data_IF_161330963440
#
_entry.id   IF_161330963440
#
_cell.length_a   1.000
_cell.length_b   1.000
_cell.length_c   1.000
_cell.angle_alpha   90.00
_cell.angle_beta   90.00
_cell.angle_gamma   90.00
#
_symmetry.space_group_name_H-M   'P 1'
#
loop_
_entity.id
_entity.type
_entity.pdbx_description
1 polymer ?
#
# COMPACT_ATOMS: atom_id res chain seq x y z
N UNK A 1 -11.34 15.24 -10.21
CA UNK A 1 -10.87 14.17 -9.50
C UNK A 1 -10.78 13.90 -8.46
N UNK A 2 -11.43 12.39 -7.83
CA UNK A 2 -11.02 12.18 -6.43
C UNK A 2 -10.05 11.30 -5.81
N UNK A 3 -9.48 11.36 -5.00
CA UNK A 3 -8.61 10.15 -4.73
C UNK A 3 -9.45 9.13 -3.68
N UNK A 4 -8.44 7.90 -4.37
CA UNK A 4 -9.23 6.27 -3.74
C UNK A 4 -7.99 5.93 -2.76
N UNK A 5 -7.91 6.26 -1.50
CA UNK A 5 -6.82 5.86 -0.42
C UNK A 5 -6.31 7.37 -0.40
N UNK A 6 -5.19 6.99 0.49
CA UNK A 6 -4.48 8.74 0.74
C UNK A 6 -3.03 8.58 0.10
N UNK A 7 -2.87 9.61 -0.62
CA UNK A 7 -1.40 10.12 -0.97
C UNK A 7 -1.06 11.28 -0.63
N UNK A 8 0.44 11.60 -0.87
CA UNK A 8 0.63 12.94 -1.07
C UNK A 8 0.45 13.10 -2.79
N UNK A 9 -0.12 14.78 -2.78
CA UNK A 9 -0.30 15.41 -4.28
C UNK A 9 0.51 15.76 -4.98
N UNK A 10 1.76 16.23 -4.43
CA UNK A 10 3.09 16.13 -5.02
C UNK A 10 3.92 15.28 -6.20
N UNK A 11 3.14 13.91 -5.56
CA UNK A 11 3.59 12.87 -6.14
C UNK A 11 3.11 13.00 -7.99
N UNK A 12 1.80 13.72 -7.94
CA UNK A 12 1.19 14.12 -9.32
C UNK A 12 1.44 14.83 -10.54
N UNK A 13 2.56 15.48 -10.21
CA UNK A 13 2.98 16.43 -11.25
C UNK A 13 3.83 16.01 -12.26
N UNK A 14 3.19 16.14 -13.73
CA UNK A 14 3.84 15.71 -14.97
C UNK A 14 3.55 14.20 -14.92
N UNK A 15 2.87 13.31 -14.70
CA UNK A 15 2.43 11.96 -14.37
C UNK A 15 2.00 11.51 -15.53
N UNK A 16 2.65 10.57 -15.69
CA UNK A 16 1.62 9.52 -16.87
C UNK A 16 0.49 8.55 -16.74
N UNK A 17 -0.68 8.46 -16.86
CA UNK A 17 -1.57 8.02 -16.37
C UNK A 17 -2.45 7.09 -17.44
N UNK A 18 -3.21 6.11 -17.15
CA UNK A 18 -4.23 5.31 -18.13
C UNK A 18 -5.54 5.88 -17.33
N UNK A 19 -6.39 6.17 -18.13
CA UNK A 19 -8.10 6.79 -17.79
C UNK A 19 -8.75 5.01 -18.42
N UNK A 20 -8.68 4.20 -17.44
CA UNK A 20 -9.82 3.15 -17.20
C UNK A 20 -11.33 2.97 -17.83
N UNK A 21 -11.54 2.92 -19.22
CA UNK A 21 -13.15 3.33 -19.65
C UNK A 21 -13.40 1.89 -19.91
N UNK A 22 -14.73 1.72 -20.16
CA UNK A 22 -15.54 0.74 -21.19
C UNK A 22 -15.04 0.29 -22.31
N UNK A 23 -14.38 1.51 -22.59
CA UNK A 23 -13.99 1.29 -24.37
C UNK A 23 -12.70 0.93 -24.62
N UNK A 24 -11.90 0.61 -23.25
CA UNK A 24 -10.33 0.00 -23.21
C UNK A 24 -9.42 1.40 -22.18
N UNK A 25 -8.49 1.10 -22.18
CA UNK A 25 -7.41 2.48 -21.59
C UNK A 25 -6.74 3.39 -22.42
N UNK A 26 -7.41 4.27 -21.90
CA UNK A 26 -6.43 5.85 -22.57
C UNK A 26 -5.56 6.47 -21.69
N UNK A 27 -4.10 6.32 -22.41
CA UNK A 27 -3.20 7.11 -22.21
C UNK A 27 -3.64 8.96 -21.67
N UNK A 28 -2.70 8.87 -21.37
CA UNK A 28 -2.89 10.71 -20.49
C UNK A 28 -2.15 11.01 -19.60
N UNK A 29 -1.77 12.37 -19.47
CA UNK A 29 -0.65 13.39 -18.78
C UNK A 29 -1.70 13.94 -17.76
N UNK A 30 -1.48 13.48 -16.65
CA UNK A 30 -1.41 14.06 -15.16
C UNK A 30 -0.71 15.77 -15.27
N UNK A 31 -1.73 16.43 -14.81
CA UNK A 31 -0.93 17.91 -14.72
C UNK A 31 -2.04 18.83 -13.40
N UNK A 32 -1.54 19.52 -13.12
CA UNK A 32 -1.86 20.74 -12.22
C UNK A 32 -2.83 21.58 -13.13
N UNK A 33 -3.57 22.16 -12.59
CA UNK A 33 -4.78 23.53 -13.31
C UNK A 33 -3.48 24.37 -12.50
N UNK A 34 -3.54 25.95 -13.63
CA UNK A 34 -3.32 26.65 -12.78
C UNK A 34 -1.93 27.69 -13.80
N UNK A 35 -1.61 28.44 -13.68
CA UNK A 35 -1.04 29.43 -14.23
C UNK A 35 0.62 28.55 -14.01
N UNK A 36 1.60 28.81 -15.43
CA UNK A 36 2.91 28.51 -15.20
C UNK A 36 3.86 29.47 -14.63
N UNK A 37 5.02 28.91 -13.91
CA UNK A 37 5.89 29.16 -13.24
C UNK A 37 6.06 30.68 -13.93
N UNK A 38 6.33 30.93 -15.03
CA UNK A 38 6.61 32.05 -15.68
C UNK A 38 5.65 33.19 -15.31
N UNK A 39 4.34 33.48 -15.28
CA UNK A 39 3.64 34.08 -15.28
C UNK A 39 2.82 33.72 -14.10
N UNK A 40 3.02 33.10 -12.89
CA UNK A 40 3.01 33.18 -11.74
C UNK A 40 3.15 33.56 -10.69
N UNK A 41 1.99 34.41 -9.51
CA UNK A 41 3.13 35.14 -8.65
C UNK A 41 3.85 34.39 -7.83
N UNK A 42 4.15 35.11 -6.87
CA UNK A 42 5.04 34.61 -5.72
C UNK A 42 4.27 33.38 -4.59
N UNK A 43 2.77 33.87 -4.29
CA UNK A 43 2.15 33.06 -3.77
C UNK A 43 1.34 31.73 -4.59
N UNK A 44 1.20 31.97 -5.64
CA UNK A 44 0.47 31.06 -6.26
C UNK A 44 1.62 29.58 -6.52
N UNK A 45 2.92 30.22 -6.36
CA UNK A 45 4.01 29.44 -6.21
C UNK A 45 4.30 28.29 -5.05
N UNK A 46 3.43 28.81 -3.60
CA UNK A 46 3.58 27.98 -2.38
C UNK A 46 2.85 27.42 -2.04
N UNK A 47 1.67 27.30 -2.56
CA UNK A 47 0.81 26.33 -2.75
C UNK A 47 0.82 25.10 -3.84
N UNK A 48 0.42 23.59 -2.70
CA UNK A 48 0.56 22.62 -3.22
C UNK A 48 -1.01 22.50 -3.50
N UNK A 49 -1.48 22.05 -4.96
CA UNK A 49 -2.78 21.69 -5.84
C UNK A 49 -3.01 20.33 -5.42
N UNK A 50 -4.73 20.64 -4.37
CA UNK A 50 -5.28 19.34 -3.68
C UNK A 50 -5.36 18.72 -5.19
N UNK A 51 -5.56 17.34 -5.05
CA UNK A 51 -6.49 16.45 -6.38
C UNK A 51 -7.08 16.79 -7.39
N UNK A 52 -8.35 17.28 -6.32
CA UNK A 52 -9.35 18.34 -7.35
C UNK A 52 -8.67 19.37 -8.41
N UNK A 53 -7.66 19.64 -8.07
CA UNK A 53 -7.08 21.06 -9.05
C UNK A 53 -6.41 20.74 -10.13
N UNK A 54 -6.34 18.73 -10.19
CA UNK A 54 -5.25 18.67 -11.37
C UNK A 54 -6.65 17.71 -12.53
N UNK A 55 -5.64 18.17 -13.32
CA UNK A 55 -6.34 17.71 -14.62
C UNK A 55 -5.69 16.59 -15.38
N UNK A 56 -6.50 15.40 -16.02
CA UNK A 56 -6.06 14.30 -17.32
C UNK A 56 -6.24 14.88 -18.66
N UNK A 57 -4.73 15.31 -19.16
CA UNK A 57 -4.88 15.41 -20.69
C UNK A 57 -4.57 14.07 -21.29
N UNK A 58 -5.72 13.50 -22.44
CA UNK A 58 -5.85 12.78 -23.30
C UNK A 58 -5.15 12.88 -24.50
N UNK A 59 -5.10 14.17 -24.75
CA UNK A 59 -5.09 14.52 -25.96
C UNK A 59 -6.32 14.75 -27.17
N UNK A 60 -7.27 14.36 -26.55
CA UNK A 60 -8.48 14.31 -27.48
C UNK A 60 -9.54 15.85 -27.24
N UNK A 61 -9.10 16.47 -26.92
CA UNK A 61 -10.00 17.49 -26.88
C UNK A 61 -10.91 17.30 -26.38
N UNK A 62 -12.51 17.73 -26.71
CA UNK A 62 -13.84 17.86 -26.53
C UNK A 62 -14.47 16.20 -26.49
N UNK A 63 -13.77 15.38 -27.73
CA UNK A 63 -14.10 14.12 -27.75
C UNK A 63 -13.75 13.30 -26.73
N UNK A 64 -12.96 13.76 -25.50
CA UNK A 64 -12.73 12.58 -24.37
C UNK A 64 -14.13 12.45 -23.68
N UNK A 65 -15.19 13.17 -23.86
CA UNK A 65 -16.62 13.42 -23.22
C UNK A 65 -17.18 12.16 -23.58
N UNK A 66 -17.01 11.81 -24.65
CA UNK A 66 -17.58 10.77 -25.42
C UNK A 66 -17.08 9.24 -24.78
N UNK A 67 -15.64 9.05 -24.20
CA UNK A 67 -15.47 7.75 -23.76
C UNK A 67 -15.22 8.01 -22.32
N UNK A 68 -15.17 9.03 -21.56
CA UNK A 68 -14.62 9.26 -19.95
C UNK A 68 -15.92 9.43 -19.32
N UNK A 69 -16.95 8.41 -18.46
CA UNK A 69 -17.70 8.96 -17.22
C UNK A 69 -16.98 8.79 -16.18
N UNK A 70 -18.22 9.73 -15.06
CA UNK A 70 -17.94 9.63 -13.93
C UNK A 70 -17.83 8.38 -12.92
N UNK A 71 -16.90 8.11 -12.18
CA UNK A 71 -16.75 6.84 -11.97
C UNK A 71 -14.94 5.91 -12.23
N UNK A 72 -14.81 6.63 -13.62
CA UNK A 72 -13.96 5.54 -14.61
C UNK A 72 -12.76 6.19 -13.93
N UNK A 73 -12.16 5.02 -13.72
CA UNK A 73 -10.37 5.53 -12.52
C UNK A 73 -9.28 5.99 -13.61
N UNK A 74 -9.13 7.40 -12.91
CA UNK A 74 -7.54 7.24 -13.10
C UNK A 74 -6.29 6.28 -12.22
N UNK A 75 -5.58 5.81 -13.06
CA UNK A 75 -4.53 4.85 -12.50
C UNK A 75 -2.62 5.22 -12.63
N UNK A 76 -1.99 5.31 -12.21
CA UNK A 76 -0.33 5.70 -13.19
C UNK A 76 -0.09 4.82 -14.06
N UNK A 77 0.59 5.32 -15.41
CA UNK A 77 1.49 4.12 -15.96
C UNK A 77 2.34 4.53 -15.67
N UNK A 78 3.01 3.21 -14.79
CA UNK A 78 4.64 3.09 -14.23
C UNK A 78 4.05 1.54 -14.46
N UNK A 79 5.14 1.13 -14.87
CA UNK A 79 5.65 -0.09 -15.41
C UNK A 79 6.48 -1.02 -14.35
N UNK A 80 6.60 -1.95 -14.14
CA UNK A 80 8.08 -2.80 -13.45
C UNK A 80 9.09 -2.28 -14.06
N UNK A 81 10.27 -1.90 -13.34
CA UNK A 81 11.87 -1.74 -13.96
C UNK A 81 12.81 -1.81 -12.42
N UNK A 82 13.89 -3.07 -12.81
CA UNK A 82 14.94 -3.17 -12.29
C UNK A 82 15.63 -2.06 -12.17
N UNK A 83 16.61 -1.44 -11.07
CA UNK A 83 17.61 -0.75 -11.08
C UNK A 83 18.91 -0.99 -10.17
N UNK A 84 19.77 -1.82 -10.55
CA UNK A 84 20.33 -2.53 -9.78
C UNK A 84 20.24 -3.50 -8.68
N UNK A 85 20.07 -3.23 -7.43
CA UNK A 85 19.57 -4.55 -6.56
C UNK A 85 18.02 -3.92 -5.67
N UNK A 86 17.54 -3.04 -6.61
CA UNK A 86 16.06 -2.65 -6.52
C UNK A 86 15.33 -2.59 -7.62
N UNK A 87 14.31 -2.53 -7.42
CA UNK A 87 13.20 -2.27 -8.19
C UNK A 87 11.85 -1.56 -8.20
N UNK A 88 11.78 -0.88 -9.00
CA UNK A 88 10.69 0.12 -8.62
C UNK A 88 9.04 -0.32 -9.51
N UNK A 89 7.98 -0.08 -9.10
CA UNK A 89 6.57 0.09 -9.47
C UNK A 89 5.49 0.44 -8.84
N UNK A 90 4.78 0.82 -9.54
CA UNK A 90 3.33 1.09 -8.81
C UNK A 90 2.72 0.30 -8.19
N UNK A 91 2.05 0.80 -7.21
CA UNK A 91 0.86 0.10 -5.92
C UNK A 91 2.14 -1.46 -5.28
N UNK A 92 3.18 -1.54 -5.08
CA UNK A 92 4.06 -2.12 -4.71
C UNK A 92 3.48 -2.64 -3.23
N UNK A 93 2.86 -1.72 -2.28
CA UNK A 93 2.00 -1.41 -0.98
C UNK A 93 0.61 -2.23 -2.09
N UNK A 94 -0.58 -2.95 -2.30
CA UNK A 94 0.38 -4.04 -1.42
C UNK A 94 0.59 -4.96 -2.10
N UNK A 95 0.63 -5.24 -3.84
CA UNK A 95 0.65 -6.17 -4.39
C UNK A 95 2.00 -7.75 -4.23
N UNK A 96 3.05 -6.76 -3.19
CA UNK A 96 4.13 -7.47 -3.03
C UNK A 96 4.17 -8.31 -2.08
N UNK A 97 3.35 -7.97 -0.72
CA UNK A 97 2.35 -8.57 -0.21
C UNK A 97 1.27 -9.70 -0.55
N UNK A 98 0.49 -9.85 -1.35
CA UNK A 98 0.09 -10.66 -2.52
C UNK A 98 1.00 -11.56 -3.08
N UNK A 99 1.84 -11.32 -3.88
CA UNK A 99 3.31 -12.19 -3.99
C UNK A 99 3.86 -13.00 -2.73
N UNK A 100 4.11 -12.26 -1.90
CA UNK A 100 4.38 -13.15 -0.23
C UNK A 100 3.32 -13.90 -0.65
N UNK A 101 2.30 -14.26 -0.20
CA UNK A 101 1.02 -14.58 0.15
C UNK A 101 0.55 -15.85 -0.61
N UNK A 102 1.04 -16.13 -2.32
CA UNK A 102 0.78 -16.77 -2.91
C UNK A 102 1.86 -17.76 -2.99
N UNK A 103 3.31 -17.32 -3.09
CA UNK A 103 4.48 -17.95 -2.28
C UNK A 103 4.39 -18.86 -1.38
N UNK A 104 3.93 -18.28 -0.39
CA UNK A 104 3.42 -18.96 1.21
C UNK A 104 2.57 -20.43 1.05
N UNK A 105 1.37 -20.06 0.42
CA UNK A 105 0.72 -21.48 -0.09
C UNK A 105 1.26 -22.49 -0.85
N UNK A 106 1.95 -21.85 -2.01
CA UNK A 106 2.77 -23.03 -2.86
C UNK A 106 3.88 -23.65 -2.26
N UNK A 107 4.46 -23.16 -1.21
CA UNK A 107 5.32 -23.65 -0.58
C UNK A 107 5.19 -24.74 0.35
N UNK A 108 3.95 -24.23 1.37
CA UNK A 108 3.34 -24.83 2.45
C UNK A 108 2.32 -26.11 1.76
N UNK A 109 2.03 -25.96 0.57
CA UNK A 109 1.10 -26.88 -0.76
C UNK A 109 2.50 -28.64 -0.42
N UNK A 110 3.52 -28.07 -0.42
CA UNK A 110 4.53 -29.33 -0.88
C UNK A 110 4.67 -29.87 0.72
N UNK A 111 4.47 -29.50 1.60
CA UNK A 111 5.23 -29.71 3.31
C UNK A 111 3.84 -30.54 4.35
N UNK A 112 2.68 -30.34 3.72
CA UNK A 112 1.61 -30.57 4.49
C UNK A 112 1.35 -29.50 5.66
N UNK A 113 0.30 -29.45 5.87
CA UNK A 113 -0.34 -28.09 7.21
C UNK A 113 -1.00 -28.48 8.68
N UNK A 114 -0.66 -28.74 9.24
CA UNK A 114 -1.41 -28.47 10.79
C UNK A 114 -1.85 -27.49 11.20
N UNK A 115 -2.69 -26.72 10.11
CA UNK A 115 -3.50 -25.46 10.44
C UNK A 115 -4.64 -25.87 9.21
N UNK A 116 -5.48 -25.16 9.28
CA UNK A 116 -6.49 -23.93 8.16
C UNK A 116 -6.16 -23.04 7.73
N UNK A 117 -5.81 -23.13 6.53
CA UNK A 117 -5.12 -21.57 6.59
C UNK A 117 -5.40 -20.97 5.30
N UNK A 118 -6.08 -19.68 5.64
CA UNK A 118 -6.76 -18.63 4.79
C UNK A 118 -5.71 -17.69 4.57
N UNK A 119 -5.14 -17.82 2.89
CA UNK A 119 -4.40 -16.48 2.25
C UNK A 119 -5.99 -15.38 1.46
N UNK A 120 -6.26 -14.67 2.10
CA UNK A 120 -6.99 -13.54 2.03
C UNK A 120 -6.29 -12.03 0.98
N UNK A 121 -6.70 -12.19 -1.02
CA UNK A 121 -6.47 -10.60 -0.92
C UNK A 121 -7.79 -9.69 -1.01
N UNK A 122 -7.64 -8.98 0.02
CA UNK A 122 -8.56 -8.03 -0.04
C UNK A 122 -8.62 -6.95 -0.76
N UNK A 123 -9.31 -6.31 -1.15
CA UNK A 123 -9.75 -5.12 -1.29
C UNK A 123 -10.23 -3.72 -0.33
N UNK A 124 -9.97 -2.93 -0.84
CA UNK A 124 -10.38 -1.38 0.27
C UNK A 124 -9.83 -1.14 1.13
N UNK A 125 -8.57 -1.74 1.76
CA UNK A 125 -7.72 -1.53 2.75
C UNK A 125 -7.22 -0.05 3.30
N UNK A 126 -7.04 0.73 2.00
CA UNK A 126 -6.73 2.13 1.64
C UNK A 126 -7.95 3.19 2.14
N UNK A 127 -9.26 2.47 2.15
CA UNK A 127 -9.99 3.29 2.10
C UNK A 127 -11.01 2.97 3.70
N UNK A 128 -10.40 2.11 4.71
CA UNK A 128 -10.78 1.25 5.45
C UNK A 128 -10.50 0.13 6.09
N UNK A 129 -9.88 -0.84 5.25
CA UNK A 129 -9.96 -2.20 6.06
C UNK A 129 -10.87 -3.09 5.59
N UNK A 130 -11.84 -2.37 4.75
CA UNK A 130 -13.37 -3.28 4.20
C UNK A 130 -13.05 -4.60 3.98
N UNK A 131 -12.52 -5.14 2.87
CA UNK A 131 -12.58 -6.29 2.54
C UNK A 131 -11.55 -7.22 3.53
N UNK A 132 -10.82 -6.58 4.60
CA UNK A 132 -10.30 -7.48 5.40
C UNK A 132 -11.59 -7.37 6.69
N UNK A 133 -12.45 -6.78 6.90
CA UNK A 133 -13.19 -6.60 8.16
C UNK A 133 -14.24 -8.00 7.61
N UNK A 134 -14.70 -8.19 6.20
CA UNK A 134 -15.62 -8.71 5.73
C UNK A 134 -14.98 -10.21 5.47
N UNK A 135 -13.92 -10.53 4.99
CA UNK A 135 -13.34 -11.56 4.99
C UNK A 135 -13.25 -12.12 7.15
N UNK A 136 -12.43 -12.05 7.85
CA UNK A 136 -12.13 -11.91 9.31
C UNK A 136 -13.68 -12.56 9.44
N UNK A 137 -14.67 -11.54 9.05
CA UNK A 137 -16.08 -12.06 9.99
C UNK A 137 -16.49 -13.10 9.47
N UNK A 138 -16.04 -13.59 8.21
CA UNK A 138 -16.69 -14.80 7.57
C UNK A 138 -15.54 -15.88 8.14
N UNK A 139 -14.27 -15.88 8.45
CA UNK A 139 -13.24 -16.99 7.96
C UNK A 139 -13.40 -17.63 9.55
N UNK A 140 -13.49 -16.16 10.60
CA UNK A 140 -13.59 -16.37 12.22
C UNK A 140 -12.09 -16.96 12.41
N UNK A 141 -10.95 -16.25 11.93
CA UNK A 141 -9.92 -17.02 12.05
C UNK A 141 -9.23 -17.21 13.81
N UNK A 142 -8.81 -18.01 14.53
CA UNK A 142 -7.83 -17.66 15.22
C UNK A 142 -6.69 -16.78 15.91
N UNK A 143 -5.86 -17.03 14.58
CA UNK A 143 -4.53 -16.30 14.45
C UNK A 143 -4.79 -15.48 13.24
N UNK A 144 -4.85 -14.42 12.79
CA UNK A 144 -4.36 -13.09 11.96
C UNK A 144 -3.12 -12.74 11.60
N UNK A 145 -2.08 -13.15 10.42
CA UNK A 145 -1.36 -12.36 9.83
C UNK A 145 -1.21 -11.46 9.18
N UNK A 146 -1.54 -10.32 9.32
CA UNK A 146 -1.02 -9.22 8.54
C UNK A 146 -0.04 -8.89 8.11
N UNK A 147 -0.36 -8.86 6.13
CA UNK A 147 1.16 -8.92 5.63
C UNK A 147 0.99 -7.42 4.93
N UNK A 148 1.76 -6.41 5.06
CA UNK A 148 2.07 -5.25 4.39
C UNK A 148 3.03 -4.82 4.00
N UNK A 149 3.28 -3.76 3.66
CA UNK A 149 4.37 -2.77 3.79
C UNK A 149 4.91 -1.98 4.48
N UNK A 150 5.92 -1.74 5.16
CA UNK A 150 6.18 -0.14 6.12
C UNK A 150 7.45 0.66 5.47
N UNK A 151 6.92 1.67 6.44
CA UNK A 151 8.18 2.84 6.14
C UNK A 151 9.97 2.38 6.40
N UNK A 152 10.38 2.48 5.48
CA UNK A 152 12.05 2.56 5.48
C UNK A 152 12.57 3.99 6.04
N UNK A 153 12.22 5.05 5.50
CA UNK A 153 12.55 6.14 6.40
C UNK A 153 14.22 6.41 6.27
N UNK A 154 14.67 5.42 5.47
CA UNK A 154 16.15 5.43 5.58
C UNK A 154 16.84 6.13 3.46
N UNK A 155 16.22 7.23 3.63
CA UNK A 155 16.23 8.30 2.49
C UNK A 155 17.26 9.45 3.01
N UNK A 156 17.77 10.06 2.16
CA UNK A 156 18.11 11.59 2.02
C UNK A 156 17.35 11.96 2.67
N UNK A 157 17.74 13.06 3.73
CA UNK A 157 16.67 14.21 4.30
C UNK A 157 15.85 13.72 5.38
N UNK A 158 15.85 12.38 5.47
CA UNK A 158 15.10 11.65 6.74
C UNK A 158 15.82 11.67 8.04
N UNK A 159 15.73 12.32 9.15
CA UNK A 159 16.35 12.42 10.51
C UNK A 159 16.40 11.15 11.21
N UNK A 160 17.72 10.00 11.67
CA UNK A 160 17.62 9.05 12.14
C UNK A 160 16.57 8.99 12.77
N UNK A 161 16.04 9.87 14.36
CA UNK A 161 15.07 9.46 14.97
C UNK A 161 13.74 9.18 14.78
N UNK A 162 13.32 9.00 13.04
CA UNK A 162 12.47 9.09 12.17
C UNK A 162 12.36 8.00 11.38
N UNK A 163 13.79 7.05 11.44
CA UNK A 163 13.47 6.13 10.62
C UNK A 163 12.59 4.76 11.51
N UNK A 164 12.11 4.06 10.44
CA UNK A 164 10.94 2.77 11.05
C UNK A 164 11.86 1.69 10.81
N UNK A 165 12.39 1.55 9.41
CA UNK A 165 13.15 0.03 8.99
C UNK A 165 14.41 0.36 8.55
N UNK A 166 15.35 -0.28 8.13
CA UNK A 166 16.28 -0.34 6.90
C UNK A 166 15.71 -1.05 5.81
N UNK A 167 16.43 -0.64 4.22
CA UNK A 167 16.38 -1.37 3.42
C UNK A 167 17.08 -2.43 2.89
N UNK A 168 16.61 -4.21 3.28
CA UNK A 168 17.63 -4.74 3.29
C UNK A 168 18.39 -5.40 4.30
N UNK A 169 17.80 -4.93 5.54
CA UNK A 169 17.88 -5.29 6.79
C UNK A 169 16.94 -6.18 7.52
N UNK A 170 15.95 -6.91 6.36
CA UNK A 170 15.02 -8.11 7.08
C UNK A 170 13.50 -7.63 6.69
N UNK A 171 12.98 -8.32 7.13
CA UNK A 171 11.39 -7.91 7.46
C UNK A 171 11.14 -7.22 8.66
N UNK A 172 9.99 -6.04 8.63
CA UNK A 172 9.54 -5.55 9.64
C UNK A 172 8.80 -6.91 10.70
N UNK A 173 8.75 -6.94 11.84
CA UNK A 173 8.24 -7.60 12.82
C UNK A 173 7.47 -6.69 13.57
N UNK A 174 6.27 -5.85 13.27
CA UNK A 174 5.18 -4.77 13.49
C UNK A 174 4.94 -5.07 14.20
N UNK A 175 4.35 -3.71 15.41
CA UNK A 175 4.30 -4.10 16.82
C UNK A 175 2.93 -3.05 17.21
N UNK A 176 2.73 -2.21 16.21
CA UNK A 176 2.04 -1.24 16.84
C UNK A 176 1.97 0.01 15.35
N UNK A 177 0.60 -0.26 15.06
CA UNK A 177 -0.08 1.23 14.05
C UNK A 177 -1.39 1.90 15.03
N UNK A 178 -1.91 3.10 14.14
CA UNK A 178 -3.24 3.93 15.23
C UNK A 178 -4.47 3.05 14.76
N UNK A 179 -4.14 1.79 13.80
CA UNK A 179 -5.30 0.75 13.83
C UNK A 179 -4.98 -0.33 14.82
N UNK A 180 -3.67 -1.13 15.01
CA UNK A 180 -3.23 -2.14 15.00
C UNK A 180 -2.21 -2.15 16.48
N UNK A 181 -2.34 -3.15 17.58
CA UNK A 181 -1.82 -3.55 18.41
C UNK A 181 -1.07 -5.28 18.12
N UNK A 182 -0.28 -5.35 17.73
CA UNK A 182 0.36 -6.94 18.00
C UNK A 182 -0.13 -7.78 19.32
N UNK A 183 -0.36 -8.92 19.10
CA UNK A 183 -0.09 -10.18 20.33
C UNK A 183 1.17 -10.36 20.67
N UNK A 184 1.31 -10.06 22.27
CA UNK A 184 2.41 -10.16 22.63
C UNK A 184 3.74 -11.37 21.89
N UNK A 185 2.72 -12.77 22.39
CA UNK A 185 3.47 -13.83 22.35
C UNK A 185 3.54 -14.48 21.41
N UNK A 186 2.77 -13.69 20.22
CA UNK A 186 2.99 -14.30 18.46
C UNK A 186 4.63 -13.44 18.16
N UNK A 187 4.48 -12.16 18.95
CA UNK A 187 5.52 -11.45 18.28
C UNK A 187 6.60 -12.07 18.68
N UNK A 188 6.83 -12.80 20.29
CA UNK A 188 8.12 -13.49 20.60
C UNK A 188 8.05 -14.84 19.45
N UNK A 189 7.31 -15.62 19.36
CA UNK A 189 7.12 -16.57 18.87
C UNK A 189 7.72 -16.39 17.21
N UNK A 190 7.55 -15.52 16.68
CA UNK A 190 8.03 -15.01 15.30
C UNK A 190 9.44 -14.52 15.68
N UNK A 191 9.31 -13.76 16.16
CA UNK A 191 10.90 -13.52 17.20
C UNK A 191 11.92 -14.92 16.64
N UNK A 192 11.35 -15.71 17.99
CA UNK A 192 12.16 -17.19 17.88
C UNK A 192 12.53 -18.22 16.85
N UNK A 193 11.38 -17.83 16.27
CA UNK A 193 11.35 -18.33 14.97
C UNK A 193 12.17 -17.95 13.85
N UNK A 194 12.61 -16.90 13.95
CA UNK A 194 13.58 -15.30 12.73
C UNK A 194 14.73 -16.31 13.19
N UNK A 195 15.43 -15.78 14.56
CA UNK A 195 16.11 -16.31 15.25
C UNK A 195 16.75 -17.90 14.85
N UNK A 196 16.12 -18.64 15.04
CA UNK A 196 16.72 -20.10 15.31
C UNK A 196 16.39 -20.46 13.76
N UNK A 197 16.19 -19.51 12.55
CA UNK A 197 16.20 -19.98 10.55
C UNK A 197 16.87 -18.80 10.12
N UNK A 198 17.71 -18.00 11.11
CA UNK A 198 19.16 -16.55 10.72
C UNK A 198 17.99 -16.22 9.91
N UNK A 199 16.83 -15.88 9.74
CA UNK A 199 15.99 -14.83 8.95
C UNK A 199 16.04 -13.28 9.68
N UNK A 200 17.25 -12.42 9.02
CA UNK A 200 17.29 -11.17 9.40
C UNK A 200 15.71 -10.69 9.55
N UNK A 201 15.30 -9.55 10.28
CA UNK A 201 14.01 -8.74 10.78
C UNK A 201 14.09 -7.71 11.98
N UNK A 202 13.46 -6.65 11.87
CA UNK A 202 13.38 -5.52 12.51
C UNK A 202 12.18 -5.32 13.33
N UNK A 203 12.30 -4.70 14.80
CA UNK A 203 10.70 -4.56 15.38
C UNK A 203 10.57 -2.87 15.03
N UNK A 204 9.36 -2.99 14.29
CA UNK A 204 8.74 -1.85 13.73
C UNK A 204 7.27 -1.10 14.49
N UNK A 205 7.16 0.08 14.82
CA UNK A 205 5.92 0.83 15.16
C UNK A 205 5.95 2.10 14.64
N UNK A 206 4.65 2.28 13.96
CA UNK A 206 4.56 3.29 13.35
C UNK A 206 3.51 4.48 14.26
N UNK A 207 3.88 5.46 14.26
CA UNK A 207 2.33 6.51 14.99
C UNK A 207 1.13 6.55 14.20
N UNK A 208 1.18 6.29 13.01
CA UNK A 208 0.04 6.80 12.11
C UNK A 208 -0.02 5.58 11.09
N UNK A 209 -1.65 5.59 10.30
CA UNK A 209 -1.77 4.38 9.57
C UNK A 209 -2.26 2.92 10.31
N UNK A 210 -2.47 2.14 9.12
CA UNK A 210 -3.26 1.01 9.41
C UNK A 210 -3.07 -0.14 8.60
N UNK A 211 -3.74 -1.07 8.74
CA UNK A 211 -3.34 -2.86 8.10
C UNK A 211 -4.26 -3.79 8.21
N UNK A 212 -4.51 -4.65 7.50
CA UNK A 212 -5.82 -5.74 7.59
C UNK A 212 -5.52 -6.82 8.78
N UNK A 213 -4.43 -6.35 9.62
CA UNK A 213 -4.40 -7.31 11.26
C UNK A 213 -5.50 -6.25 11.84
N UNK A 214 -5.73 -5.25 11.85
CA UNK A 214 -6.14 -4.09 12.61
C UNK A 214 -8.12 -5.02 12.89
N UNK A 215 -8.56 -5.57 11.67
CA UNK A 215 -9.46 -5.98 10.93
C UNK A 215 -9.98 -7.75 11.78
N UNK A 216 -8.77 -8.48 11.78
CA UNK A 216 -8.57 -9.52 12.50
C UNK A 216 -9.30 -9.21 14.59
N UNK A 217 -8.70 -8.29 14.46
CA UNK A 217 -8.34 -8.20 15.98
C UNK A 217 -9.97 -7.83 16.60
N UNK A 218 -10.72 -7.01 15.88
CA UNK A 218 -12.10 -6.22 15.93
C UNK A 218 -13.20 -7.41 15.27
N UNK A 219 -13.13 -8.08 14.18
CA UNK A 219 -14.11 -8.73 13.58
C UNK A 219 -14.92 -9.71 14.11
N UNK A 220 -16.10 -10.40 14.59
CA UNK A 220 -16.43 -11.24 14.96
C UNK A 220 -16.21 -11.38 15.96
N UNK A 221 -15.55 -12.44 16.54
CA UNK A 221 -15.06 -12.36 18.22
C UNK A 221 -13.76 -11.80 18.56
N UNK A 222 -13.09 -11.38 17.45
CA UNK A 222 -11.58 -11.01 17.38
C UNK A 222 -10.38 -12.04 17.14
N UNK A 223 -9.26 -12.04 16.97
CA UNK A 223 -8.33 -12.61 16.41
C UNK A 223 -7.06 -12.36 17.62
N UNK A 224 -6.13 -13.64 18.21
CA UNK A 224 -4.42 -13.07 18.11
C UNK A 224 -4.22 -12.07 17.03
N UNK A 225 -3.26 -11.58 16.87
CA UNK A 225 -2.30 -10.74 15.40
C UNK A 225 -1.45 -10.65 15.86
N UNK A 226 -0.82 -10.51 14.32
CA UNK A 226 0.75 -10.18 14.40
C UNK A 226 1.12 -9.68 12.81
N UNK A 227 1.78 -8.39 12.74
CA UNK A 227 1.85 -7.79 11.66
C UNK A 227 3.65 -8.36 11.10
N UNK A 228 3.30 -8.44 9.78
CA UNK A 228 4.93 -9.04 9.26
C UNK A 228 4.79 -7.73 7.79
N UNK A 229 5.79 -6.51 7.83
CA UNK A 229 5.88 -5.58 7.10
C UNK A 229 7.25 -5.36 6.54
#
# INVERSE_FOLDING_TARGET
MQPVGGFDPRNLFSRRVLVCTDDGDFKGVMNPGGKPIHISSAEDRKKIPEVGEFFVDLGMGKKARDHVKVGDFVVMDEPFVEMGYKFVSKALDNRVACWLGIEAIRALADKGRGAEIHVVFTTQEEVGLRGARTSAYKIKPDIGIGIDTTLSCDTPGIPEKDATTTQGKGFGLHVRDSSFIADRDLVKEIEAIAIAQDIPYQRTMLAAGGQDGAAAQQAAAGARAVGIV
#
